data_IF_840390345925
#
_entry.id   IF_840390345925
#
_cell.length_a   1.000
_cell.length_b   1.000
_cell.length_c   1.000
_cell.angle_alpha   90.00
_cell.angle_beta   90.00
_cell.angle_gamma   90.00
#
_symmetry.space_group_name_H-M   'P 1'
#
loop_
_entity.id
_entity.type
_entity.pdbx_description
1 polymer ?
#
# COMPACT_ATOMS: atom_id res chain seq x y z
N UNK A 1 -29.24 19.63 -6.81
CA UNK A 1 -28.44 18.49 -6.60
C UNK A 1 -27.15 19.03 -6.19
N UNK A 2 -26.79 17.97 -4.92
CA UNK A 2 -25.42 18.54 -4.10
C UNK A 2 -24.75 17.71 -4.38
N UNK A 3 -23.81 17.60 -5.23
CA UNK A 3 -23.29 17.02 -6.01
C UNK A 3 -22.49 16.13 -5.46
N UNK A 4 -22.70 14.96 -5.45
CA UNK A 4 -22.33 13.11 -5.00
C UNK A 4 -20.67 13.16 -5.35
N UNK A 5 -19.94 14.01 -5.80
CA UNK A 5 -18.70 13.89 -6.04
C UNK A 5 -17.25 14.77 -5.05
N UNK A 6 -18.77 15.70 -4.45
CA UNK A 6 -17.51 16.26 -3.64
C UNK A 6 -17.67 15.60 -1.53
N UNK A 7 -18.15 14.28 -1.49
CA UNK A 7 -17.82 13.61 -0.86
C UNK A 7 -17.07 12.36 -0.44
N UNK A 8 -15.92 12.42 0.25
CA UNK A 8 -15.15 11.75 0.26
C UNK A 8 -15.67 9.94 -0.05
N UNK A 9 -14.63 9.10 -0.51
CA UNK A 9 -15.40 7.97 -0.80
C UNK A 9 -14.10 7.14 0.19
N UNK A 10 -14.75 5.84 0.33
CA UNK A 10 -13.58 4.61 0.70
C UNK A 10 -12.62 4.39 -0.28
N UNK A 11 -11.37 3.85 0.03
CA UNK A 11 -10.35 3.77 -1.10
C UNK A 11 -10.72 2.22 -1.35
N UNK A 12 -10.07 1.73 -1.74
CA UNK A 12 -9.91 0.32 -2.62
C UNK A 12 -9.49 -0.99 -1.35
N UNK A 13 -8.57 0.01 -1.02
CA UNK A 13 -7.42 -1.04 -0.26
C UNK A 13 -8.77 -1.14 1.75
N UNK A 14 -9.32 0.07 2.15
CA UNK A 14 -10.41 0.30 2.57
C UNK A 14 -11.63 -0.96 2.84
N UNK A 15 -11.85 -0.49 1.19
CA UNK A 15 -12.60 -2.05 0.88
C UNK A 15 -12.69 -2.83 0.82
N UNK A 16 -11.34 -3.37 1.01
CA UNK A 16 -11.06 -4.38 0.67
C UNK A 16 -10.80 -5.65 2.51
N UNK A 17 -10.13 -4.35 2.76
CA UNK A 17 -10.22 -4.52 4.64
C UNK A 17 -11.26 -4.77 5.44
N UNK A 18 -12.48 -3.94 4.88
CA UNK A 18 -13.67 -3.99 5.18
C UNK A 18 -14.38 -5.22 5.43
N UNK A 19 -14.67 -6.06 3.78
CA UNK A 19 -15.21 -7.14 3.07
C UNK A 19 -14.38 -8.12 4.02
N UNK A 20 -12.89 -8.33 3.79
CA UNK A 20 -12.25 -9.44 4.11
C UNK A 20 -11.32 -9.70 4.95
N UNK A 21 -11.19 -7.93 6.08
CA UNK A 21 -10.50 -8.40 6.90
C UNK A 21 -9.22 -8.93 6.79
N UNK A 22 -8.69 -8.71 8.37
CA UNK A 22 -7.06 -9.17 8.07
C UNK A 22 -6.52 -10.88 9.15
N UNK A 23 -5.75 -11.75 8.94
CA UNK A 23 -5.38 -12.23 9.87
C UNK A 23 -3.95 -11.84 10.74
N UNK A 24 -3.61 -11.00 10.35
CA UNK A 24 -2.75 -10.43 10.80
C UNK A 24 -2.92 -9.39 11.85
N UNK A 25 -2.08 -9.75 12.97
CA UNK A 25 -2.64 -8.61 14.32
C UNK A 25 -1.56 -8.11 14.38
N UNK A 26 -0.16 -8.47 14.17
CA UNK A 26 1.07 -7.15 14.00
C UNK A 26 0.85 -6.24 13.01
N UNK A 27 0.95 -6.00 11.99
CA UNK A 27 0.43 -5.17 11.01
C UNK A 27 -0.42 -4.52 10.57
N UNK A 28 -0.65 -3.54 10.41
CA UNK A 28 -2.02 -2.69 9.94
C UNK A 28 -1.78 -3.64 8.29
N UNK A 29 -3.81 -4.34 8.58
CA UNK A 29 -4.31 -4.66 7.43
C UNK A 29 -3.53 -3.93 6.02
N UNK A 30 -4.02 -2.67 5.60
CA UNK A 30 -3.69 -1.61 4.68
C UNK A 30 -2.32 -1.32 4.40
N UNK A 31 -1.40 -0.92 4.04
CA UNK A 31 -0.54 -0.21 4.14
C UNK A 31 -0.07 0.68 2.28
N UNK A 32 0.12 1.70 2.27
CA UNK A 32 0.65 2.59 1.51
C UNK A 32 1.60 2.89 1.22
N UNK A 33 2.51 3.27 0.37
CA UNK A 33 3.93 3.44 -0.02
C UNK A 33 3.43 4.68 -1.04
N UNK A 34 3.85 5.69 -0.35
CA UNK A 34 3.43 6.83 -1.69
C UNK A 34 1.67 7.51 -1.74
N UNK A 35 1.54 8.09 -2.49
CA UNK A 35 0.02 8.46 -3.17
C UNK A 35 -0.40 9.66 -2.34
N UNK A 36 -1.56 9.92 -2.80
CA UNK A 36 -2.36 11.07 -2.27
C UNK A 36 -2.86 10.52 -0.67
N UNK A 37 -3.74 11.23 0.16
CA UNK A 37 -4.43 11.20 1.48
C UNK A 37 -5.06 10.21 1.22
N UNK A 38 -5.97 10.78 0.07
CA UNK A 38 -7.26 9.90 -0.67
C UNK A 38 -7.24 8.34 -0.97
N UNK A 39 -6.51 7.82 -1.26
CA UNK A 39 -5.78 6.59 -1.66
C UNK A 39 -5.95 5.59 -0.43
N UNK A 40 -5.82 6.06 0.76
CA UNK A 40 -6.65 5.52 2.04
C UNK A 40 -7.08 5.16 2.91
N UNK A 41 -7.92 5.96 2.72
CA UNK A 41 -9.03 6.73 3.82
C UNK A 41 -10.10 5.91 3.47
N UNK A 42 -10.69 5.49 4.81
CA UNK A 42 -11.96 4.69 4.74
C UNK A 42 -13.23 5.74 4.98
N UNK A 43 -13.31 6.91 4.65
CA UNK A 43 -14.55 7.81 4.48
C UNK A 43 -15.24 7.55 5.61
N UNK A 44 -16.84 6.88 5.33
CA UNK A 44 -17.87 6.74 6.24
C UNK A 44 -17.30 5.08 6.81
N UNK A 45 -16.62 4.62 6.28
CA UNK A 45 -16.33 3.16 7.18
C UNK A 45 -15.61 3.48 8.29
N UNK A 46 -15.57 2.81 9.66
CA UNK A 46 -14.95 2.72 10.46
C UNK A 46 -13.60 3.31 10.35
N UNK A 47 -12.92 3.98 11.15
CA UNK A 47 -11.34 4.22 10.50
C UNK A 47 -10.35 3.33 10.79
N UNK A 48 -10.72 1.54 11.54
CA UNK A 48 -10.14 0.59 11.46
C UNK A 48 -9.25 0.30 9.95
N UNK A 49 -10.38 0.29 9.23
CA UNK A 49 -10.44 0.27 7.84
C UNK A 49 -9.23 1.36 7.24
N UNK A 50 -8.50 2.63 7.69
CA UNK A 50 -8.28 3.28 7.21
C UNK A 50 -6.14 2.61 6.93
N UNK A 51 -6.37 3.16 6.36
CA UNK A 51 -4.63 2.37 5.55
C UNK A 51 -3.73 3.46 6.15
N UNK A 52 -2.94 2.71 6.63
CA UNK A 52 -1.36 3.15 6.76
C UNK A 52 -0.31 3.68 6.11
N UNK A 53 -0.22 5.36 6.10
CA UNK A 53 1.29 5.36 5.54
C UNK A 53 2.48 5.00 5.81
N UNK A 54 3.39 4.22 4.58
CA UNK A 54 4.91 3.67 5.27
C UNK A 54 5.77 4.74 4.46
N UNK A 55 6.20 5.94 5.07
CA UNK A 55 7.49 6.88 4.32
C UNK A 55 8.60 5.88 4.44
N UNK A 56 8.32 4.66 3.00
CA UNK A 56 9.36 4.10 2.88
C UNK A 56 10.28 4.30 1.94
N UNK A 57 11.23 5.06 2.09
CA UNK A 57 12.72 4.96 1.14
C UNK A 57 13.64 3.68 1.37
N UNK A 58 14.75 4.10 -0.17
CA UNK A 58 16.15 2.71 0.04
C UNK A 58 16.60 2.92 1.57
N UNK A 59 16.62 4.54 2.02
CA UNK A 59 18.00 4.95 2.90
C UNK A 59 17.17 4.89 4.14
N UNK A 60 16.16 5.09 4.28
CA UNK A 60 15.45 5.31 5.41
C UNK A 60 15.64 4.15 7.04
N UNK A 61 15.61 4.72 7.65
CA UNK A 61 16.01 3.41 8.82
C UNK A 61 14.54 2.85 8.88
N UNK A 62 14.52 1.47 9.49
CA UNK A 62 13.10 1.05 9.17
C UNK A 62 12.29 0.68 10.39
N UNK A 63 13.08 1.54 11.51
CA UNK A 63 12.33 1.92 12.54
C UNK A 63 11.33 3.59 12.43
N UNK A 64 11.80 4.14 11.58
CA UNK A 64 11.42 5.74 11.10
C UNK A 64 10.27 5.12 9.86
N UNK A 65 10.15 4.62 8.99
CA UNK A 65 9.07 4.11 8.24
C UNK A 65 7.64 4.56 8.39
N UNK A 66 6.99 3.66 9.51
CA UNK A 66 5.69 4.10 10.00
C UNK A 66 5.66 5.63 10.79
N UNK A 67 4.69 6.60 10.74
CA UNK A 67 5.22 7.71 11.57
C UNK A 67 4.40 7.06 13.11
N UNK A 68 5.19 8.14 14.31
CA UNK A 68 4.70 7.40 15.30
C UNK A 68 4.69 5.93 15.80
N UNK A 69 5.25 5.19 15.50
CA UNK A 69 5.64 3.94 15.62
C UNK A 69 6.20 3.75 17.02
N UNK A 70 7.18 4.47 17.60
CA UNK A 70 8.32 4.73 18.35
C UNK A 70 7.63 5.77 19.37
N UNK A 71 7.93 5.34 20.82
CA UNK A 71 7.18 6.72 21.66
C UNK A 71 8.87 7.50 22.00
N UNK A 72 9.21 8.68 21.68
CA UNK A 72 10.52 9.28 21.90
C UNK A 72 10.65 9.64 23.63
N UNK A 73 9.93 9.52 24.51
CA UNK A 73 9.22 9.69 26.29
C UNK A 73 9.00 8.37 26.72
N UNK A 74 9.24 7.16 26.72
CA UNK A 74 8.79 5.88 27.34
C UNK A 74 9.45 4.87 26.46
N UNK A 75 9.81 3.87 27.61
CA UNK A 75 10.76 3.08 26.79
C UNK A 75 9.57 2.00 26.63
N UNK A 76 9.80 0.80 25.67
CA UNK A 76 8.64 -0.30 25.36
C UNK A 76 8.49 -0.77 26.62
N UNK A 77 8.94 -1.30 27.76
CA UNK A 77 8.77 -1.59 29.31
C UNK A 77 6.96 -0.70 29.85
N UNK A 78 7.74 0.56 30.03
CA UNK A 78 6.89 1.34 30.30
C UNK A 78 5.46 1.80 29.69
N UNK A 79 5.58 1.45 27.44
CA UNK A 79 4.75 1.68 27.03
C UNK A 79 3.56 0.32 26.99
N UNK A 80 4.32 -0.79 27.52
CA UNK A 80 3.34 -1.90 27.60
C UNK A 80 2.88 -1.54 28.78
N UNK A 81 3.12 -1.48 29.66
CA UNK A 81 2.53 -0.94 31.42
C UNK A 81 1.62 -0.27 30.93
N UNK A 82 1.36 1.35 30.72
CA UNK A 82 0.76 2.12 30.02
C UNK A 82 -0.32 1.51 29.15
N UNK A 83 -0.12 0.40 28.40
CA UNK A 83 -1.37 -0.03 27.32
C UNK A 83 -1.96 -1.30 28.32
N UNK A 84 -1.33 -1.86 29.29
CA UNK A 84 -1.83 -3.02 29.85
C UNK A 84 -2.80 -1.92 31.56
N UNK A 85 -2.16 -0.97 32.05
CA UNK A 85 -3.37 -0.47 32.86
C UNK A 85 -4.54 0.60 31.91
N UNK A 86 -4.27 0.81 30.72
CA UNK A 86 -5.25 1.07 29.71
C UNK A 86 -6.89 0.58 29.90
N UNK A 87 -6.30 -0.88 29.69
CA UNK A 87 -7.44 -2.09 29.63
C UNK A 87 -7.94 -2.32 30.72
N UNK A 88 -6.76 -2.39 31.96
CA UNK A 88 -7.78 -2.48 33.34
C UNK A 88 -8.40 -1.40 33.78
N UNK A 89 -8.49 -0.28 33.48
CA UNK A 89 -9.22 0.42 33.54
C UNK A 89 -10.63 1.10 32.79
N UNK A 90 -10.54 0.58 31.44
CA UNK A 90 -11.56 0.03 30.37
C UNK A 90 -12.30 -0.87 31.18
N UNK A 91 -12.19 -1.87 31.39
CA UNK A 91 -12.57 -3.22 32.09
C UNK A 91 -13.56 -2.62 32.97
N UNK A 92 -12.84 -1.95 34.46
CA UNK A 92 -13.69 -1.42 35.19
C UNK A 92 -14.54 -0.42 34.98
N UNK A 93 -14.44 0.57 33.84
CA UNK A 93 -15.28 1.39 33.17
C UNK A 93 -16.22 0.78 32.98
N UNK A 94 -16.59 -0.15 31.63
CA UNK A 94 -17.13 -1.28 31.63
C UNK A 94 -18.64 -1.84 32.26
N UNK A 95 -17.44 -2.64 33.38
CA UNK A 95 -18.58 -2.90 34.31
C UNK A 95 -19.54 -1.89 35.52
N UNK A 96 -19.24 -0.42 35.11
CA UNK A 96 -20.26 0.73 35.59
C UNK A 96 -21.23 1.60 34.43
N UNK A 97 -20.65 1.09 33.33
CA UNK A 97 -21.12 2.10 32.42
C UNK A 97 -21.29 1.04 31.10
N UNK A 98 -22.51 1.68 30.47
CA UNK A 98 -22.19 0.75 28.88
C UNK A 98 -21.22 0.67 27.87
N UNK A 99 -21.23 -0.53 26.96
CA UNK A 99 -19.38 -0.65 26.65
C UNK A 99 -19.32 0.50 25.45
N UNK A 100 -18.30 1.02 25.35
CA UNK A 100 -17.88 2.06 24.55
C UNK A 100 -16.82 1.59 23.46
N UNK A 101 -17.09 1.29 22.02
CA UNK A 101 -16.70 1.27 21.03
C UNK A 101 -15.89 1.90 20.90
N UNK A 102 -15.78 3.18 20.80
CA UNK A 102 -14.88 4.07 20.19
C UNK A 102 -13.55 4.04 21.33
N UNK A 103 -13.72 3.71 22.54
CA UNK A 103 -12.67 3.61 23.58
C UNK A 103 -12.14 2.09 23.66
N UNK A 104 -12.94 1.16 22.80
CA UNK A 104 -12.04 -0.67 22.47
C UNK A 104 -11.45 0.13 21.06
N UNK A 105 -11.83 0.58 20.67
CA UNK A 105 -11.12 0.58 18.85
C UNK A 105 -9.62 1.65 18.91
N UNK A 106 -10.03 2.61 20.04
CA UNK A 106 -8.60 3.50 20.61
C UNK A 106 -7.54 2.94 21.01
N UNK A 107 -7.81 1.58 22.55
CA UNK A 107 -6.86 0.56 23.18
C UNK A 107 -6.52 -0.32 21.67
N UNK A 108 -7.40 -0.83 21.14
CA UNK A 108 -7.01 -2.02 20.07
C UNK A 108 -5.57 -1.12 18.84
N UNK A 109 -5.86 0.13 19.11
CA UNK A 109 -5.15 1.15 17.83
C UNK A 109 -3.81 0.81 18.38
N UNK A 110 -3.41 1.65 20.24
CA UNK A 110 -2.37 1.56 20.54
C UNK A 110 -1.56 0.10 20.83
N UNK A 111 -2.19 -1.25 21.08
CA UNK A 111 -1.73 -2.24 21.06
C UNK A 111 -1.57 -2.47 19.64
N UNK A 112 -2.14 -2.33 18.85
CA UNK A 112 -1.80 -2.63 17.63
C UNK A 112 -0.18 -1.74 17.27
N UNK A 113 0.06 -0.60 17.86
CA UNK A 113 1.13 0.33 17.20
C UNK A 113 2.16 -0.38 17.89
N UNK A 114 2.02 -0.89 19.42
CA UNK A 114 2.97 -1.48 20.10
C UNK A 114 3.30 -2.77 19.63
N UNK A 115 2.52 -4.02 19.04
CA UNK A 115 3.17 -5.32 18.27
C UNK A 115 3.92 -4.57 16.96
N UNK A 116 3.33 -3.51 16.47
CA UNK A 116 3.55 -3.16 15.06
C UNK A 116 5.46 -3.05 15.40
N UNK A 117 5.80 -2.31 16.43
CA UNK A 117 7.15 -1.96 16.65
C UNK A 117 8.19 -3.03 16.07
N UNK A 118 8.31 -4.29 16.19
CA UNK A 118 9.05 -5.19 16.12
C UNK A 118 9.09 -6.11 14.78
N UNK A 119 7.49 -6.09 14.49
CA UNK A 119 6.63 -6.56 13.25
C UNK A 119 7.22 -5.48 11.90
N UNK A 120 6.77 -4.60 11.78
CA UNK A 120 7.17 -3.37 10.92
C UNK A 120 8.45 -3.20 10.82
N UNK A 121 9.65 -2.64 11.80
CA UNK A 121 11.22 -2.77 11.79
C UNK A 121 11.64 -3.82 11.10
N UNK A 122 10.99 -4.96 11.33
CA UNK A 122 11.20 -6.53 10.13
C UNK A 122 11.05 -6.21 9.29
N UNK A 123 10.08 -6.03 8.70
CA UNK A 123 9.10 -6.26 7.31
C UNK A 123 9.97 -5.00 6.49
N UNK A 124 9.90 -3.79 6.85
CA UNK A 124 10.84 -2.82 6.19
C UNK A 124 12.28 -3.19 6.30
N UNK A 125 12.88 -3.81 6.93
CA UNK A 125 14.53 -3.94 6.57
C UNK A 125 14.55 -4.80 5.40
N UNK A 126 15.14 -4.14 4.30
CA UNK A 126 15.21 -4.74 2.48
C UNK A 126 16.93 -5.06 3.08
N UNK A 127 17.55 -4.98 3.87
CA UNK A 127 19.02 -5.33 4.53
C UNK A 127 18.96 -6.66 4.58
N UNK A 128 17.90 -7.03 4.99
CA UNK A 128 17.99 -8.76 5.55
C UNK A 128 17.78 -9.65 4.22
N UNK A 129 17.39 -8.81 3.13
CA UNK A 129 17.06 -10.02 1.90
C UNK A 129 18.75 -9.82 1.28
N UNK A 130 18.92 -11.50 1.09
CA UNK A 130 20.02 -11.40 0.23
C UNK A 130 20.49 -10.76 -0.52
N UNK A 131 21.78 -10.49 -1.03
CA UNK A 131 22.02 -9.34 -2.18
C UNK A 131 21.38 -10.19 -3.65
N UNK A 132 21.40 -10.98 -3.67
CA UNK A 132 20.67 -11.45 -5.67
C UNK A 132 19.80 -11.51 -5.37
N UNK A 133 18.38 -11.36 -4.22
CA UNK A 133 17.32 -10.89 -4.05
C UNK A 133 17.19 -9.74 -4.33
N UNK A 134 17.94 -8.83 -3.69
CA UNK A 134 18.33 -7.06 -4.12
C UNK A 134 18.35 -6.92 -5.18
N UNK A 135 19.40 -7.23 -5.77
CA UNK A 135 19.03 -7.21 -7.75
C UNK A 135 18.65 -7.52 -7.96
N UNK A 136 17.82 -8.65 -7.91
CA UNK A 136 16.64 -9.19 -8.82
C UNK A 136 15.58 -7.87 -8.93
N UNK A 137 15.21 -7.23 -7.77
CA UNK A 137 14.33 -6.21 -7.75
C UNK A 137 15.09 -4.80 -8.64
N UNK A 138 16.12 -4.59 -8.57
CA UNK A 138 16.73 -3.95 -9.15
C UNK A 138 17.04 -2.49 -8.51
N UNK A 139 18.25 -1.69 -8.43
CA UNK A 139 18.87 -1.11 -7.79
C UNK A 139 18.28 0.86 -7.77
N UNK A 140 16.35 0.50 -7.73
CA UNK A 140 15.68 1.78 -8.13
C UNK A 140 14.51 2.32 -6.45
N UNK A 141 14.21 2.91 -6.24
CA UNK A 141 13.35 3.64 -5.53
C UNK A 141 12.06 2.42 -5.34
N UNK A 142 11.57 2.36 -6.67
CA UNK A 142 10.52 1.32 -7.09
C UNK A 142 10.63 -0.20 -6.83
N UNK A 143 12.28 -0.58 -7.21
CA UNK A 143 12.44 -1.80 -7.22
C UNK A 143 12.66 -2.23 -5.31
N UNK A 144 12.81 -1.13 -4.84
CA UNK A 144 13.03 -1.49 -2.86
C UNK A 144 11.60 -1.47 -2.77
N UNK A 145 10.63 -0.70 -3.01
CA UNK A 145 9.48 -0.37 -2.23
C UNK A 145 8.37 -1.97 -2.78
N UNK A 146 9.03 -2.21 -4.02
CA UNK A 146 8.14 -3.71 -4.62
C UNK A 146 9.08 -4.70 -3.53
N UNK A 147 10.34 -5.01 -3.34
CA UNK A 147 10.86 -5.70 -2.37
C UNK A 147 9.95 -5.64 -1.10
N UNK A 148 9.58 -4.42 -0.56
CA UNK A 148 8.95 -4.69 0.91
C UNK A 148 7.72 -5.31 0.54
N UNK A 149 6.50 -4.40 -0.28
CA UNK A 149 5.43 -4.87 -0.74
C UNK A 149 5.42 -6.80 -0.49
N UNK A 150 6.34 -7.69 -1.13
CA UNK A 150 6.54 -9.19 -0.97
C UNK A 150 6.68 -9.40 0.36
N UNK A 151 7.46 -8.66 1.00
CA UNK A 151 7.87 -8.71 2.70
C UNK A 151 6.57 -8.73 3.60
N UNK A 152 5.56 -7.56 2.95
CA UNK A 152 4.50 -7.22 3.87
C UNK A 152 3.74 -8.43 3.56
N UNK A 153 3.31 -8.64 2.31
CA UNK A 153 2.25 -10.09 1.88
C UNK A 153 2.62 -11.24 2.44
N UNK A 154 4.26 -11.52 2.38
CA UNK A 154 4.55 -12.69 2.59
C UNK A 154 4.24 -12.66 5.03
N UNK A 155 3.91 -11.48 5.35
CA UNK A 155 3.41 -11.59 6.57
C UNK A 155 2.11 -11.39 6.73
N UNK A 156 1.11 -11.14 5.85
CA UNK A 156 -0.09 -10.99 5.85
C UNK A 156 -0.77 -9.92 6.08
N UNK A 157 0.08 -9.36 5.37
CA UNK A 157 -0.80 -7.66 4.98
C UNK A 157 -1.92 -7.68 3.93
N UNK A 158 -2.77 -7.73 4.15
CA UNK A 158 -3.83 -7.74 3.17
C UNK A 158 -4.14 -7.41 2.11
N UNK A 159 -3.61 -5.69 1.91
CA UNK A 159 -3.36 -4.94 0.78
C UNK A 159 -2.48 -3.74 1.07
N UNK A 160 -1.44 -3.68 0.00
CA UNK A 160 -0.19 -3.00 -0.02
C UNK A 160 -0.22 -2.61 -1.22
N UNK A 161 -0.60 -0.98 -1.37
CA UNK A 161 -0.92 -0.08 -2.67
C UNK A 161 0.60 0.73 -2.60
N UNK A 162 1.13 0.69 -3.85
CA UNK A 162 2.39 1.54 -3.97
C UNK A 162 1.77 2.63 -5.22
N UNK A 163 2.74 3.80 -5.34
CA UNK A 163 2.65 4.65 -6.12
C UNK A 163 3.52 4.71 -7.04
N UNK A 164 4.00 4.27 -8.49
CA UNK A 164 4.50 4.68 -9.33
C UNK A 164 4.08 5.95 -10.12
N UNK A 165 4.35 6.95 -10.14
CA UNK A 165 3.96 8.02 -10.46
C UNK A 165 4.88 8.71 -12.03
N UNK A 166 4.70 9.89 -12.66
CA UNK A 166 5.32 10.08 -13.50
C UNK A 166 5.08 9.76 -15.37
N UNK A 167 3.96 9.30 -15.30
CA UNK A 167 2.79 8.87 -16.83
C UNK A 167 2.23 9.91 -17.28
N UNK A 168 2.21 11.03 -16.92
CA UNK A 168 1.57 11.83 -17.50
C UNK A 168 2.37 12.79 -18.27
N UNK A 169 2.11 12.53 -19.56
CA UNK A 169 2.73 12.50 -20.48
C UNK A 169 2.06 13.18 -21.89
N UNK A 170 2.42 14.68 -21.57
CA UNK A 170 1.75 15.86 -22.30
C UNK A 170 2.62 16.14 -23.50
N UNK A 171 3.40 15.72 -23.58
CA UNK A 171 4.53 15.97 -24.80
C UNK A 171 6.17 14.73 -24.22
N UNK A 172 6.92 15.01 -25.50
CA UNK A 172 8.08 13.66 -25.57
C UNK A 172 7.89 12.31 -25.05
N UNK A 173 6.52 11.91 -25.75
CA UNK A 173 5.44 10.49 -24.81
C UNK A 173 6.79 9.18 -25.21
N UNK A 174 7.04 9.33 -26.17
CA UNK A 174 8.41 8.41 -26.80
C UNK A 174 9.88 8.13 -25.98
N UNK A 175 10.08 9.11 -25.33
CA UNK A 175 10.91 9.14 -24.43
C UNK A 175 10.77 9.30 -23.32
N UNK A 176 9.47 9.47 -22.72
CA UNK A 176 9.31 9.44 -21.51
C UNK A 176 8.60 8.13 -20.95
N UNK A 177 7.76 7.19 -21.92
CA UNK A 177 7.38 6.45 -21.62
C UNK A 177 8.31 5.35 -22.05
N UNK A 178 9.21 5.41 -22.16
CA UNK A 178 10.46 4.50 -22.53
C UNK A 178 11.49 4.10 -20.72
N UNK A 179 11.32 6.02 -20.59
CA UNK A 179 12.19 6.11 -19.87
C UNK A 179 11.12 5.53 -18.25
N UNK A 180 10.02 5.68 -18.12
CA UNK A 180 9.45 5.33 -16.52
C UNK A 180 9.33 4.10 -16.96
N UNK A 181 8.84 3.23 -17.96
CA UNK A 181 7.92 1.61 -18.24
C UNK A 181 9.55 1.17 -18.06
N UNK A 182 10.83 1.89 -18.43
CA UNK A 182 11.89 0.92 -17.79
C UNK A 182 12.30 0.78 -16.69
N UNK A 183 12.17 1.69 -15.67
CA UNK A 183 12.54 1.65 -14.62
C UNK A 183 11.33 1.23 -13.86
N UNK A 184 10.03 0.85 -14.61
CA UNK A 184 9.18 -0.33 -13.58
C UNK A 184 9.36 -2.11 -13.78
N UNK A 185 9.66 -1.90 -15.55
CA UNK A 185 9.62 -3.07 -15.99
C UNK A 185 10.18 -4.64 -15.76
N UNK A 186 11.73 -4.12 -15.06
CA UNK A 186 12.84 -5.34 -14.10
C UNK A 186 11.69 -5.17 -12.92
N UNK A 187 11.66 -3.77 -12.11
CA UNK A 187 10.89 -4.73 -10.56
C UNK A 187 9.75 -5.59 -10.42
N UNK A 188 8.67 -4.68 -11.50
CA UNK A 188 7.88 -5.68 -11.54
C UNK A 188 7.58 -7.05 -11.64
N UNK A 189 8.60 -7.47 -12.75
CA UNK A 189 8.46 -9.14 -13.42
C UNK A 189 9.56 -9.67 -12.29
N UNK A 190 10.45 -8.97 -11.40
CA UNK A 190 11.28 -9.55 -9.99
C UNK A 190 10.16 -9.97 -8.85
N UNK A 191 8.92 -8.55 -9.00
CA UNK A 191 8.00 -9.23 -7.59
C UNK A 191 7.14 -10.30 -8.21
N UNK A 192 6.74 -10.72 -9.07
CA UNK A 192 6.05 -12.01 -9.97
C UNK A 192 7.08 -13.06 -9.77
N UNK A 193 8.11 -13.01 -10.38
CA UNK A 193 8.94 -14.30 -9.91
C UNK A 193 9.14 -14.50 -8.80
N UNK A 194 9.57 -13.48 -7.68
CA UNK A 194 9.81 -14.02 -5.97
C UNK A 194 8.60 -14.38 -5.59
N UNK A 195 7.46 -14.03 -5.63
CA UNK A 195 5.93 -14.69 -5.35
C UNK A 195 5.48 -16.30 -5.95
N UNK A 196 5.96 -16.02 -7.35
CA UNK A 196 5.91 -17.48 -7.61
C UNK A 196 6.97 -18.23 -7.30
N UNK A 197 8.32 -17.98 -6.96
CA UNK A 197 9.38 -19.04 -6.27
C UNK A 197 9.13 -19.40 -5.13
N UNK A 198 8.94 -18.62 -3.84
CA UNK A 198 8.07 -18.28 -2.85
C UNK A 198 6.80 -18.93 -2.42
N UNK A 199 5.46 -19.46 -4.04
CA UNK A 199 4.56 -20.31 -3.74
C UNK A 199 3.33 -19.39 -3.07
N UNK A 200 3.46 -17.76 -3.05
CA UNK A 200 3.14 -16.68 -2.46
C UNK A 200 1.62 -16.56 -3.74
N UNK A 201 2.52 -16.63 -5.05
CA UNK A 201 2.06 -15.67 -6.43
C UNK A 201 0.12 -16.10 -6.91
N UNK A 202 -0.37 -17.53 -5.90
CA UNK A 202 -1.72 -18.42 -6.15
C UNK A 202 -3.09 -17.74 -5.13
N UNK A 203 -2.07 -17.00 -4.09
CA UNK A 203 -3.13 -16.61 -2.80
C UNK A 203 -2.47 -14.62 -2.97
N UNK A 204 -1.65 -14.38 -3.89
CA UNK A 204 -1.32 -13.04 -4.20
C UNK A 204 -1.89 -12.03 -5.37
N UNK A 205 -2.88 -11.35 -5.59
CA UNK A 205 -3.42 -10.56 -6.59
C UNK A 205 -2.55 -9.37 -6.85
N UNK A 206 -2.00 -9.39 -8.08
CA UNK A 206 -1.37 -8.05 -8.41
C UNK A 206 -2.12 -7.66 -9.46
N UNK A 207 -2.27 -6.01 -9.04
CA UNK A 207 -3.34 -5.30 -9.92
C UNK A 207 -1.73 -4.11 -10.43
N UNK A 208 -1.71 -3.37 -11.83
CA UNK A 208 -1.06 -2.93 -12.23
C UNK A 208 -2.40 -1.53 -13.29
N UNK A 209 -2.27 -0.28 -13.40
CA UNK A 209 -3.00 0.28 -13.89
C UNK A 209 -2.99 1.89 -13.56
N UNK A 210 -3.18 2.74 -14.04
CA UNK A 210 -3.28 4.11 -14.40
C UNK A 210 -5.15 4.82 -14.03
N UNK A 211 -5.22 5.29 -13.53
CA UNK A 211 -6.49 6.38 -13.48
C UNK A 211 -7.90 6.14 -14.46
N UNK A 212 -6.85 6.45 -15.95
CA UNK A 212 -7.82 6.09 -17.24
C UNK A 212 -6.75 6.27 -18.18
N UNK A 213 -7.13 6.11 -19.30
CA UNK A 213 -6.34 6.12 -20.62
C UNK A 213 -5.93 7.57 -21.19
N UNK A 214 -5.21 7.03 -21.96
CA UNK A 214 -4.79 8.06 -23.05
C UNK A 214 -5.08 8.23 -24.54
N UNK A 215 -5.12 9.81 -24.73
CA UNK A 215 -5.85 9.95 -26.15
C UNK A 215 -4.72 9.26 -27.08
N UNK A 216 -4.95 8.90 -28.63
CA UNK A 216 -4.04 8.90 -29.61
C UNK A 216 -2.56 9.38 -29.66
N UNK A 217 -2.81 11.12 -29.31
CA UNK A 217 -1.88 12.41 -29.53
C UNK A 217 -2.83 13.35 -28.83
N UNK A 218 -1.94 14.68 -28.57
CA UNK A 218 -2.40 15.68 -28.45
C UNK A 218 -2.74 16.91 -29.51
N UNK A 219 -3.82 17.28 -28.93
CA UNK A 219 -4.25 18.34 -30.09
C UNK A 219 -3.00 19.07 -31.22
N UNK A 220 -3.23 19.33 -32.35
CA UNK A 220 -2.16 19.75 -33.16
C UNK A 220 -1.39 19.05 -34.21
N UNK A 221 -0.63 19.17 -34.50
CA UNK A 221 0.50 18.57 -35.75
C UNK A 221 0.85 17.74 -34.75
N UNK A 222 1.22 16.19 -35.63
CA UNK A 222 1.86 15.04 -35.12
C UNK A 222 2.82 15.50 -35.16
N UNK A 223 4.36 15.37 -34.22
CA UNK A 223 5.96 15.20 -33.80
C UNK A 223 6.21 14.25 -33.16
N UNK A 224 7.73 14.20 -33.90
CA UNK A 224 8.39 13.58 -32.67
C UNK A 224 8.22 14.08 -31.14
N UNK A 225 7.44 15.13 -30.49
CA UNK A 225 7.87 15.50 -29.00
C UNK A 225 6.34 15.90 -28.72
N UNK A 226 5.34 14.72 -29.90
CA UNK A 226 3.99 14.90 -29.14
C UNK A 226 3.75 13.65 -28.70
N UNK A 227 2.85 14.31 -27.45
CA UNK A 227 2.26 13.84 -26.29
C UNK A 227 1.21 12.97 -26.52
N UNK A 228 0.52 12.81 -25.13
CA UNK A 228 -1.10 12.50 -25.20
C UNK A 228 -1.51 12.77 -23.98
N UNK A 229 -2.90 13.11 -24.42
CA UNK A 229 -3.86 13.74 -23.28
C UNK A 229 -4.85 12.64 -22.58
N UNK A 230 -5.20 13.39 -21.41
CA UNK A 230 -6.49 12.55 -21.10
C UNK A 230 -7.62 11.92 -21.47
N UNK A 231 -7.87 10.38 -21.49
CA UNK A 231 -9.16 10.01 -21.83
C UNK A 231 -9.54 8.69 -21.45
N UNK A 232 -10.64 9.61 -20.63
CA UNK A 232 -11.18 9.27 -19.52
C UNK A 232 -12.22 8.07 -20.17
N UNK A 233 -12.55 7.93 -20.88
CA UNK A 233 -13.78 6.68 -21.50
C UNK A 233 -13.08 5.34 -21.79
N UNK A 234 -11.72 5.11 -21.51
CA UNK A 234 -10.76 3.98 -21.82
C UNK A 234 -9.78 3.72 -21.41
N UNK A 235 -9.13 2.54 -20.75
CA UNK A 235 -7.62 2.50 -19.74
C UNK A 235 -7.78 1.20 -19.94
N UNK A 236 -6.68 0.83 -19.98
CA UNK A 236 -5.93 -0.48 -19.64
C UNK A 236 -5.15 -1.01 -17.89
N UNK A 237 -5.83 -2.03 -17.78
CA UNK A 237 -5.08 -2.72 -16.72
C UNK A 237 -4.80 -4.15 -17.16
N UNK A 238 -3.29 -4.56 -15.84
CA UNK A 238 -2.79 -5.57 -16.11
C UNK A 238 -3.50 -6.60 -14.44
N UNK A 239 -3.66 -7.77 -14.51
CA UNK A 239 -3.34 -8.70 -13.06
C UNK A 239 -2.62 -10.03 -13.53
N UNK A 240 -1.96 -9.92 -12.42
CA UNK A 240 -1.09 -11.80 -11.77
C UNK A 240 -1.50 -11.92 -10.85
N UNK A 241 -1.28 -13.14 -10.55
CA UNK A 241 -1.94 -14.44 -9.61
C UNK A 241 -3.05 -14.22 -8.94
N UNK A 242 -3.68 -14.62 -7.70
CA UNK A 242 -4.81 -14.67 -7.18
C UNK A 242 -5.90 -15.27 -8.17
N UNK A 243 -5.55 -16.03 -8.45
CA UNK A 243 -6.52 -17.20 -9.30
C UNK A 243 -6.71 -16.59 -10.58
N UNK A 244 -6.06 -15.51 -11.66
CA UNK A 244 -6.33 -15.25 -12.42
C UNK A 244 -5.82 -15.60 -13.45
N UNK A 245 -6.98 -16.15 -14.66
CA UNK A 245 -6.60 -17.28 -15.70
C UNK A 245 -5.28 -16.12 -16.67
N UNK A 246 -3.88 -16.63 -16.69
CA UNK A 246 -3.11 -16.03 -17.35
C UNK A 246 -3.59 -15.97 -19.22
N UNK A 247 -2.86 -14.84 -19.88
CA UNK A 247 -2.82 -15.30 -21.00
C UNK A 247 -4.11 -14.78 -21.46
N UNK A 248 -5.21 -14.58 -20.80
CA UNK A 248 -6.61 -13.62 -21.51
C UNK A 248 -6.41 -12.44 -21.57
N UNK A 249 -7.29 -11.58 -22.56
CA UNK A 249 -7.59 -10.61 -22.65
C UNK A 249 -9.21 -10.31 -22.36
N UNK A 250 -9.76 -9.52 -21.52
CA UNK A 250 -11.14 -9.10 -21.47
C UNK A 250 -10.86 -7.61 -21.71
N UNK A 251 -12.05 -7.37 -22.27
CA UNK A 251 -12.47 -6.34 -22.84
C UNK A 251 -13.17 -6.07 -24.42
N UNK A 252 -13.01 -5.04 -25.03
CA UNK A 252 -13.21 -4.42 -26.33
C UNK A 252 -11.66 -3.33 -26.64
#
# INVERSE_FOLDING_TARGET
EMCIRDRPKPSLGSWVLYGLGTENQSLPGFITMGGAADWRQSSFLPSLFQGSNANFNRTAAPNKVLPNLFSEFASDSTQKNQIDLSKKLNIMHEQRVQKDEQLEARIESFELAFRMQAAATDAFDIKKETESVREMYGNTELGAKLLVARRLVERGVRFVQIEAGGWDHHTDVKTNVTRVGGAIDTPAAALIRDLKQRGLLDSTLIIWGGEFGRTVTTPGRVNERSGRDHHSKAFSMWMAGGGVKGGMRYGK
#
